data_IF_941559072602
#
_entry.id   IF_941559072602
#
_cell.length_a   1.000
_cell.length_b   1.000
_cell.length_c   1.000
_cell.angle_alpha   90.00
_cell.angle_beta   90.00
_cell.angle_gamma   90.00
#
_symmetry.space_group_name_H-M   'P 1'
#
loop_
_entity.id
_entity.type
_entity.pdbx_description
1 polymer ?
#
# COMPACT_ATOMS: atom_id res chain seq x y z
N UNK A 1 -37.91 18.19 -44.51
CA UNK A 1 -38.72 17.51 -43.17
C UNK A 1 -37.94 16.17 -43.34
N UNK A 2 -37.27 16.61 -41.74
CA UNK A 2 -37.57 15.63 -40.75
C UNK A 2 -36.81 14.45 -40.63
N UNK A 3 -36.00 14.18 -39.40
CA UNK A 3 -36.28 13.84 -38.41
C UNK A 3 -34.74 13.63 -37.12
N UNK A 4 -34.78 14.32 -36.28
CA UNK A 4 -33.63 13.46 -35.02
C UNK A 4 -34.17 12.35 -34.35
N UNK A 5 -33.16 11.30 -34.15
CA UNK A 5 -33.44 10.64 -33.08
C UNK A 5 -32.05 9.63 -32.44
N UNK A 6 -31.46 10.39 -31.54
CA UNK A 6 -30.47 10.23 -30.88
C UNK A 6 -31.23 9.12 -29.87
N UNK A 7 -30.48 7.93 -30.24
CA UNK A 7 -30.83 7.08 -28.78
C UNK A 7 -28.78 6.95 -27.85
N UNK A 8 -29.30 7.43 -27.10
CA UNK A 8 -28.51 7.05 -25.81
C UNK A 8 -28.29 5.41 -24.92
N UNK A 9 -27.70 4.65 -25.42
CA UNK A 9 -27.38 3.56 -24.10
C UNK A 9 -26.55 3.77 -23.13
N UNK A 10 -26.93 3.38 -22.13
CA UNK A 10 -26.03 3.50 -21.37
C UNK A 10 -25.06 2.58 -21.16
N UNK A 11 -23.02 2.76 -21.58
CA UNK A 11 -22.45 2.03 -21.18
C UNK A 11 -21.96 1.55 -20.05
N UNK A 12 -22.43 0.57 -19.28
CA UNK A 12 -22.34 0.09 -18.12
C UNK A 12 -20.63 -0.74 -18.29
N UNK A 13 -19.91 0.51 -17.82
CA UNK A 13 -18.63 0.05 -17.63
C UNK A 13 -18.22 -1.17 -16.83
N UNK A 14 -18.34 -2.05 -16.88
CA UNK A 14 -17.71 -3.42 -16.64
C UNK A 14 -16.46 -4.30 -17.16
N UNK A 15 -15.43 -2.92 -17.00
CA UNK A 15 -13.67 -3.23 -17.29
C UNK A 15 -13.08 -2.59 -15.77
N UNK A 16 -12.44 -3.42 -15.59
CA UNK A 16 -11.24 -4.19 -15.47
C UNK A 16 -10.91 -5.23 -14.52
N UNK A 17 -11.43 -6.38 -14.91
CA UNK A 17 -10.38 -7.58 -14.54
C UNK A 17 -9.80 -7.94 -15.86
N UNK A 18 -8.64 -8.41 -15.66
CA UNK A 18 -7.29 -8.61 -16.72
C UNK A 18 -7.51 -10.35 -16.84
N UNK A 19 -7.61 -10.59 -17.87
CA UNK A 19 -7.32 -12.20 -18.23
C UNK A 19 -7.12 -13.10 -17.40
N UNK A 20 -5.63 -12.68 -16.59
CA UNK A 20 -4.77 -13.42 -15.83
C UNK A 20 -5.69 -13.87 -14.36
N UNK A 21 -6.32 -13.65 -14.20
CA UNK A 21 -7.73 -13.81 -13.16
C UNK A 21 -8.51 -15.34 -13.11
N UNK A 22 -8.25 -15.62 -14.29
CA UNK A 22 -9.55 -16.81 -14.93
C UNK A 22 -8.32 -17.70 -14.89
N UNK A 23 -6.81 -18.02 -14.68
CA UNK A 23 -6.30 -19.39 -14.43
C UNK A 23 -5.62 -19.38 -13.18
N UNK A 24 -5.99 -19.78 -12.56
CA UNK A 24 -4.90 -20.56 -11.27
C UNK A 24 -4.17 -20.39 -11.51
N UNK A 25 -2.74 -19.90 -10.27
CA UNK A 25 -1.96 -19.75 -9.70
C UNK A 25 -0.55 -18.89 -9.64
N UNK A 26 -1.42 -17.78 -9.13
CA UNK A 26 -0.34 -16.85 -8.39
C UNK A 26 -1.47 -16.73 -7.17
N UNK A 27 -0.98 -16.51 -5.53
CA UNK A 27 -1.77 -15.70 -4.61
C UNK A 27 -1.75 -14.10 -5.03
N UNK A 28 -2.96 -14.00 -4.64
CA UNK A 28 -2.95 -12.64 -5.39
C UNK A 28 -2.27 -11.66 -4.82
N UNK A 29 -0.99 -11.72 -5.23
CA UNK A 29 -0.13 -10.86 -4.66
C UNK A 29 -0.66 -8.74 -4.60
N UNK A 30 -1.00 -8.06 -3.40
CA UNK A 30 -1.35 -7.18 -3.42
C UNK A 30 -0.42 -5.94 -3.18
N UNK A 31 0.62 -6.26 -4.16
CA UNK A 31 1.76 -5.14 -3.85
C UNK A 31 1.57 -3.74 -4.01
N UNK A 32 0.19 -3.12 -5.01
CA UNK A 32 -0.49 -1.98 -5.04
C UNK A 32 -0.15 -1.44 -3.75
N UNK A 33 -1.38 -2.31 -2.94
CA UNK A 33 -1.88 -2.52 -1.54
C UNK A 33 -1.53 -1.70 -0.26
N UNK A 34 0.07 -3.13 -0.31
CA UNK A 34 1.53 -2.62 0.32
C UNK A 34 1.82 -1.56 0.16
N UNK A 35 2.31 -1.12 -1.26
CA UNK A 35 2.46 0.68 -1.36
C UNK A 35 1.80 1.81 -0.34
N UNK A 36 0.65 1.62 -1.09
CA UNK A 36 -0.22 2.32 -0.52
C UNK A 36 -0.37 2.42 0.72
N UNK A 37 -0.45 1.34 1.62
CA UNK A 37 -0.43 1.46 3.08
C UNK A 37 0.80 1.83 3.54
N UNK A 38 1.85 1.27 3.19
CA UNK A 38 3.37 1.79 3.78
C UNK A 38 3.49 3.52 3.65
N UNK A 39 3.09 3.83 2.65
CA UNK A 39 2.88 5.61 2.19
C UNK A 39 1.89 5.91 2.93
N UNK A 40 0.49 5.26 3.16
CA UNK A 40 -0.31 6.66 3.98
C UNK A 40 0.31 6.34 5.20
N UNK A 41 0.88 5.51 5.77
CA UNK A 41 1.54 5.47 7.20
C UNK A 41 2.39 6.45 7.78
N UNK A 42 3.33 6.96 6.22
CA UNK A 42 4.69 8.21 6.33
C UNK A 42 3.77 9.38 6.18
N UNK A 43 2.28 9.67 5.89
CA UNK A 43 1.64 10.37 5.50
C UNK A 43 0.59 10.74 6.40
N UNK A 44 0.22 10.14 7.12
CA UNK A 44 -1.01 10.41 8.45
C UNK A 44 -0.62 9.72 9.43
N UNK A 45 -0.49 10.99 10.41
CA UNK A 45 -0.53 10.89 12.12
C UNK A 45 -0.93 9.05 12.52
N UNK A 46 -2.04 8.76 12.13
CA UNK A 46 -2.65 8.10 12.80
C UNK A 46 -3.00 7.18 11.91
N UNK A 47 -2.57 6.73 10.96
CA UNK A 47 -2.72 5.53 9.99
C UNK A 47 -2.10 4.67 10.50
N UNK A 48 -0.45 4.47 11.07
CA UNK A 48 -0.20 3.53 11.88
C UNK A 48 -1.34 2.45 13.02
N UNK A 49 -1.86 3.53 13.62
CA UNK A 49 -2.82 3.24 15.01
C UNK A 49 -4.06 2.19 14.20
N UNK A 50 -4.41 2.45 13.15
CA UNK A 50 -5.65 2.02 12.46
C UNK A 50 -5.15 0.55 11.86
N UNK A 51 -3.59 0.24 11.55
CA UNK A 51 -3.75 -0.86 11.09
C UNK A 51 -2.41 -1.35 11.71
N UNK A 52 -1.88 -1.28 13.00
CA UNK A 52 -1.42 -2.25 13.96
C UNK A 52 -1.95 -3.42 14.45
N UNK A 53 -3.10 -3.51 15.08
CA UNK A 53 -3.73 -5.10 14.86
C UNK A 53 -3.90 -5.66 13.79
N UNK A 54 -3.76 -5.17 13.02
CA UNK A 54 -4.55 -6.16 11.50
C UNK A 54 -3.33 -6.81 10.52
N UNK A 55 -2.30 -5.81 10.92
CA UNK A 55 -0.80 -6.58 10.11
C UNK A 55 0.68 -6.45 10.52
N UNK A 56 0.50 -7.76 10.07
CA UNK A 56 2.20 -8.18 10.75
C UNK A 56 3.64 -7.84 9.70
N UNK A 57 4.64 -7.66 10.09
CA UNK A 57 5.79 -6.96 8.93
C UNK A 57 5.80 -8.38 8.32
N UNK A 58 5.56 -9.64 8.12
CA UNK A 58 5.59 -10.75 7.81
C UNK A 58 4.76 -11.02 6.24
N UNK A 59 3.52 -10.24 6.99
CA UNK A 59 2.29 -10.37 5.33
C UNK A 59 2.51 -9.35 4.46
N UNK A 60 3.45 -8.87 4.34
CA UNK A 60 3.97 -7.99 3.55
C UNK A 60 4.66 -9.38 2.55
N UNK A 61 4.46 -9.32 1.08
CA UNK A 61 5.39 -10.44 0.09
C UNK A 61 6.58 -9.73 -0.42
N UNK A 62 6.92 -8.44 -0.23
CA UNK A 62 8.20 -7.83 -0.27
C UNK A 62 9.25 -8.00 1.00
N UNK A 63 9.95 -8.50 1.00
CA UNK A 63 11.29 -8.24 1.95
C UNK A 63 11.22 -6.63 1.85
N UNK A 64 11.58 -5.75 1.23
CA UNK A 64 11.66 -4.49 1.12
C UNK A 64 10.57 -3.71 2.49
N UNK A 65 9.26 -4.37 1.69
CA UNK A 65 8.41 -3.86 2.36
C UNK A 65 7.87 -4.32 3.74
N UNK A 66 8.45 -5.43 3.98
CA UNK A 66 8.81 -6.22 5.49
C UNK A 66 9.46 -4.90 6.40
N UNK A 67 10.75 -4.72 5.91
CA UNK A 67 11.75 -3.86 6.38
C UNK A 67 10.90 -2.65 6.46
N UNK A 68 10.46 -1.82 5.72
CA UNK A 68 9.89 -0.93 5.82
C UNK A 68 9.14 -0.42 7.23
N UNK A 69 7.90 -1.52 6.97
CA UNK A 69 7.14 -1.69 8.11
C UNK A 69 7.39 -1.89 9.19
N UNK A 70 8.62 -2.87 9.73
CA UNK A 70 9.26 -2.95 10.96
C UNK A 70 10.08 -1.84 11.26
N UNK A 71 10.81 -1.24 10.68
CA UNK A 71 11.41 0.30 11.02
C UNK A 71 10.21 1.39 11.26
N UNK A 72 9.00 1.25 10.80
CA UNK A 72 7.76 2.01 11.75
C UNK A 72 6.99 1.80 12.94
N UNK A 73 7.30 0.25 13.01
CA UNK A 73 7.11 -0.43 14.28
C UNK A 73 7.81 -0.05 15.41
N UNK A 74 9.22 0.06 15.08
CA UNK A 74 9.89 0.63 16.16
C UNK A 74 10.52 2.08 16.21
N UNK A 75 9.92 2.81 15.62
CA UNK A 75 9.71 4.24 15.47
C UNK A 75 8.42 4.47 16.57
N UNK A 76 7.28 3.88 16.26
CA UNK A 76 6.48 3.92 17.09
C UNK A 76 6.43 3.32 18.70
N UNK A 77 7.60 2.44 18.73
CA UNK A 77 7.41 1.45 20.71
C UNK A 77 8.57 3.10 20.93
N UNK A 78 9.52 3.84 20.14
CA UNK A 78 10.28 4.71 20.60
C UNK A 78 9.37 6.08 20.69
N UNK A 79 8.37 5.79 20.30
CA UNK A 79 7.13 7.28 20.52
C UNK A 79 7.88 8.46 19.33
N UNK A 80 8.77 7.75 18.48
CA UNK A 80 9.21 8.70 17.47
C UNK A 80 8.22 9.80 16.10
N UNK A 81 7.80 10.25 15.62
CA UNK A 81 7.55 10.75 14.54
C UNK A 81 7.11 9.39 13.32
N UNK A 82 6.36 8.99 12.71
CA UNK A 82 6.55 8.26 11.38
C UNK A 82 6.67 8.51 10.25
N UNK A 83 7.53 9.58 9.53
CA UNK A 83 6.98 10.03 8.49
C UNK A 83 8.48 9.37 7.57
N UNK A 84 8.58 10.22 6.12
CA UNK A 84 9.50 9.99 5.01
C UNK A 84 10.63 9.89 5.71
N UNK A 85 10.97 11.11 6.45
CA UNK A 85 12.65 11.47 6.66
C UNK A 85 12.87 10.12 8.14
N UNK A 86 11.95 10.25 9.44
CA UNK A 86 12.18 9.12 10.39
C UNK A 86 12.53 7.96 9.92
N UNK A 87 11.53 7.08 8.87
CA UNK A 87 11.38 5.91 8.09
C UNK A 87 12.81 5.79 7.39
N UNK A 88 13.39 6.73 6.92
CA UNK A 88 14.63 6.68 5.81
C UNK A 88 16.02 6.46 6.64
N UNK A 89 15.41 7.39 7.53
CA UNK A 89 16.46 7.50 9.04
C UNK A 89 16.81 5.85 9.31
N UNK A 90 15.60 5.61 10.05
CA UNK A 90 15.68 4.41 10.87
C UNK A 90 16.10 3.26 9.92
N UNK A 91 15.88 3.16 8.93
CA UNK A 91 15.84 2.56 8.02
C UNK A 91 17.78 2.12 7.07
N UNK A 92 18.18 3.49 7.50
CA UNK A 92 19.64 3.49 7.42
C UNK A 92 20.61 3.25 8.40
N UNK A 93 20.09 3.42 9.84
CA UNK A 93 20.66 2.81 11.14
C UNK A 93 20.35 1.41 11.35
N UNK A 94 19.49 0.33 10.08
CA UNK A 94 19.22 -0.37 10.98
C UNK A 94 20.17 -1.71 9.38
N UNK A 95 20.78 -0.93 8.73
CA UNK A 95 21.30 -1.02 7.47
C UNK A 95 20.91 -1.39 6.55
N UNK A 96 19.43 -1.37 6.03
CA UNK A 96 18.34 -2.27 5.44
C UNK A 96 17.71 -0.75 4.16
N UNK A 97 18.64 0.26 4.56
CA UNK A 97 17.73 1.30 3.43
C UNK A 97 18.22 1.01 2.27
N UNK A 98 19.11 0.22 1.60
CA UNK A 98 19.67 -0.42 0.59
C UNK A 98 19.45 -1.47 0.27
N UNK A 99 18.53 -2.38 0.66
CA UNK A 99 17.85 -3.11 0.71
C UNK A 99 16.27 -3.05 0.23
N UNK A 100 15.94 -2.25 0.92
CA UNK A 100 14.66 -1.29 0.17
C UNK A 100 14.59 -0.40 -1.01
N UNK A 101 16.15 -0.63 -1.33
CA UNK A 101 16.07 0.44 -2.96
C UNK A 101 16.32 1.89 -3.20
N UNK A 102 16.43 1.89 -1.21
CA UNK A 102 17.18 3.39 -1.34
C UNK A 102 16.12 4.26 -1.12
N UNK A 103 16.61 5.81 -0.24
CA UNK A 103 15.78 6.80 -0.42
C UNK A 103 14.71 7.18 -1.28
N UNK A 104 15.27 6.93 -2.32
CA UNK A 104 14.42 7.13 -3.64
C UNK A 104 12.88 6.41 -3.12
N UNK A 105 13.41 5.25 -3.43
CA UNK A 105 12.25 4.63 -3.25
C UNK A 105 10.98 4.88 -2.14
N UNK A 106 11.64 4.97 -0.82
CA UNK A 106 10.58 5.38 0.10
C UNK A 106 10.07 6.76 -0.18
N UNK A 107 10.37 7.64 -0.76
CA UNK A 107 9.41 8.51 -1.21
C UNK A 107 8.82 8.44 -2.71
N UNK A 108 8.50 7.28 -3.35
CA UNK A 108 8.05 6.99 -4.53
C UNK A 108 6.66 6.26 -3.59
N UNK A 109 7.06 5.87 -2.75
CA UNK A 109 5.55 4.92 -1.62
C UNK A 109 4.55 6.33 -1.34
N UNK A 110 5.39 7.31 -0.83
CA UNK A 110 4.50 8.42 -0.62
C UNK A 110 3.65 8.99 -1.47
N UNK A 111 4.36 8.73 -2.73
CA UNK A 111 3.63 9.46 -3.73
C UNK A 111 2.55 8.67 -4.68
N UNK A 112 2.51 7.22 -4.31
CA UNK A 112 1.43 6.26 -4.53
C UNK A 112 -0.19 6.53 -4.02
N UNK A 113 0.38 7.43 -3.06
CA UNK A 113 -1.18 7.72 -2.37
C UNK A 113 -1.65 8.68 -2.37
N UNK A 114 -3.12 8.94 -3.06
CA UNK A 114 -4.47 9.88 -3.29
C UNK A 114 -4.53 10.21 -2.12
N UNK A 115 -4.94 9.08 -1.07
CA UNK A 115 -5.81 9.09 0.48
C UNK A 115 -5.72 7.87 1.23
N UNK A 116 -5.44 8.36 2.58
CA UNK A 116 -5.71 7.29 3.72
C UNK A 116 -7.04 7.11 3.91
N UNK A 117 -8.35 7.54 3.64
CA UNK A 117 -9.23 7.29 4.02
C UNK A 117 -9.37 5.20 4.13
N UNK A 118 -8.67 4.94 2.93
CA UNK A 118 -9.39 3.33 2.82
C UNK A 118 -7.86 2.25 3.43
N UNK A 119 -7.37 2.69 4.13
CA UNK A 119 -6.69 2.21 4.56
C UNK A 119 -6.53 1.40 5.89
N UNK A 120 -7.47 0.79 6.39
CA UNK A 120 -8.43 -0.05 6.80
C UNK A 120 -8.43 -1.11 6.29
N UNK A 121 -9.26 -0.54 4.89
CA UNK A 121 -9.39 -1.54 4.22
C UNK A 121 -8.46 -2.47 3.00
N UNK A 122 -8.26 -1.64 2.58
CA UNK A 122 -6.70 -2.18 1.89
C UNK A 122 -5.78 -3.14 3.35
N UNK A 123 -5.54 -2.46 4.43
CA UNK A 123 -4.61 -3.46 5.26
C UNK A 123 -5.39 -5.05 6.11
N UNK A 124 -6.91 -4.99 5.80
CA UNK A 124 -7.40 -6.15 5.78
C UNK A 124 -7.13 -6.89 4.76
N UNK A 125 -7.08 -6.26 3.22
CA UNK A 125 -6.65 -7.60 1.98
C UNK A 125 -5.78 -7.78 2.02
N UNK A 126 -4.46 -7.59 2.56
CA UNK A 126 -2.94 -7.86 2.67
C UNK A 126 -2.85 -8.75 3.40
N UNK A 127 -3.64 -8.45 5.20
CA UNK A 127 -3.77 -9.72 6.05
C UNK A 127 -4.49 -11.03 5.48
N UNK A 128 -5.32 -10.78 4.85
CA UNK A 128 -6.40 -12.07 4.43
C UNK A 128 -5.34 -13.19 3.46
N UNK A 129 -4.78 -12.08 2.65
CA UNK A 129 -3.74 -12.93 1.42
C UNK A 129 -2.78 -13.39 2.22
N UNK A 130 -2.15 -13.39 2.84
CA UNK A 130 -1.29 -13.61 3.95
C UNK A 130 -1.46 -15.35 4.54
N UNK A 131 -2.68 -15.89 4.28
CA UNK A 131 -3.41 -16.85 4.24
C UNK A 131 -3.30 -17.99 3.39
#
# INVERSE_FOLDING_TARGET
>A
MTEKKTKFTRKTTNQLLSPEVLQGKLPPQAIELEEAVLGAIMLEKNALAVVIDIIKPTYFYKDAHQHVYTSMLNLFEKSEPIDILTVTNQLRSDGNLEICGGAYYITQLTNRVASAANIEFHARIIAQKHI
#
